data_IF_309628716241
#
_entry.id   IF_309628716241
#
_cell.length_a   1.000
_cell.length_b   1.000
_cell.length_c   1.000
_cell.angle_alpha   90.00
_cell.angle_beta   90.00
_cell.angle_gamma   90.00
#
_symmetry.space_group_name_H-M   'P 1'
#
loop_
_entity.id
_entity.type
_entity.pdbx_description
1 polymer ?
#
# COMPACT_ATOMS: atom_id res chain seq x y z
N UNK A 1 5.01 -15.32 -28.96
CA UNK A 1 4.77 -14.11 -28.79
C UNK A 1 3.56 -13.67 -29.07
N UNK A 2 1.94 -13.54 -27.78
CA UNK A 2 0.67 -12.80 -28.56
C UNK A 2 1.44 -11.46 -28.86
N UNK A 3 0.78 -10.96 -29.77
CA UNK A 3 0.46 -9.73 -30.04
C UNK A 3 -0.12 -8.58 -28.18
N UNK A 4 0.76 -8.18 -28.08
CA UNK A 4 0.63 -6.56 -27.05
C UNK A 4 -0.67 -5.91 -27.26
N UNK A 5 -1.59 -6.37 -26.70
CA UNK A 5 -2.98 -5.91 -26.37
C UNK A 5 -2.93 -3.90 -26.65
N UNK A 6 -2.06 -3.45 -27.42
CA UNK A 6 -2.36 -1.76 -27.42
C UNK A 6 -3.04 -1.27 -28.66
N UNK A 7 -3.45 -0.26 -28.58
CA UNK A 7 -4.16 0.85 -29.83
C UNK A 7 -2.67 1.96 -30.17
N UNK A 8 -2.79 2.44 -31.09
CA UNK A 8 -1.64 3.46 -31.37
C UNK A 8 -2.72 4.74 -31.71
N UNK A 9 -2.09 6.40 -31.22
CA UNK A 9 -2.78 7.18 -31.70
C UNK A 9 -1.73 8.04 -32.61
N UNK A 10 -1.18 8.79 -33.83
CA UNK A 10 -0.47 9.35 -34.08
C UNK A 10 -0.62 11.18 -33.59
N UNK A 11 0.44 11.41 -32.83
CA UNK A 11 0.47 12.63 -32.08
C UNK A 11 1.02 13.53 -32.56
N UNK A 12 1.72 13.60 -33.84
CA UNK A 12 2.16 13.93 -34.36
C UNK A 12 3.04 13.38 -35.71
N UNK A 13 3.82 14.15 -37.11
CA UNK A 13 4.01 13.42 -38.01
C UNK A 13 5.46 12.10 -37.48
N UNK A 14 6.04 12.36 -36.31
CA UNK A 14 6.83 11.48 -35.68
C UNK A 14 6.97 10.68 -34.47
N UNK A 15 5.50 11.03 -33.79
CA UNK A 15 5.47 10.63 -32.58
C UNK A 15 3.99 9.71 -32.45
N UNK A 16 3.94 8.29 -31.99
CA UNK A 16 3.03 7.97 -31.64
C UNK A 16 2.84 7.50 -30.60
N UNK A 17 1.46 7.34 -29.65
CA UNK A 17 0.94 7.14 -28.06
C UNK A 17 0.54 6.12 -28.06
N UNK A 18 0.92 5.06 -27.45
CA UNK A 18 0.24 3.83 -27.29
C UNK A 18 -0.69 3.51 -26.20
N UNK A 19 -1.52 2.94 -26.06
CA UNK A 19 -2.97 3.44 -25.42
C UNK A 19 -3.53 1.91 -24.95
N UNK A 20 -3.33 0.96 -23.37
CA UNK A 20 -4.23 0.08 -23.84
C UNK A 20 -5.56 -0.04 -24.35
N UNK A 21 -5.89 -1.33 -24.51
CA UNK A 21 -7.18 -1.39 -25.88
C UNK A 21 -8.40 -1.10 -24.43
N UNK A 22 -8.32 -1.34 -23.14
CA UNK A 22 -9.44 -1.07 -22.27
C UNK A 22 -9.68 0.59 -22.11
N UNK A 23 -8.52 1.60 -22.69
CA UNK A 23 -8.34 3.19 -22.45
C UNK A 23 -9.42 4.05 -23.38
N UNK A 24 -10.63 4.78 -23.34
CA UNK A 24 -11.35 5.41 -24.11
C UNK A 24 -10.39 6.27 -24.47
N UNK A 25 -10.28 6.72 -25.73
CA UNK A 25 -9.62 7.07 -26.91
C UNK A 25 -10.44 8.79 -26.87
N UNK A 26 -12.06 8.67 -26.70
CA UNK A 26 -12.65 9.82 -27.88
C UNK A 26 -13.66 9.95 -26.65
N UNK A 27 -14.24 10.98 -26.32
CA UNK A 27 -15.98 11.42 -26.26
C UNK A 27 -16.69 11.71 -26.87
N UNK A 28 -17.71 11.82 -26.00
CA UNK A 28 -19.11 11.83 -26.77
C UNK A 28 -19.71 13.33 -26.65
N UNK A 29 -19.44 14.36 -27.79
CA UNK A 29 -20.48 15.69 -28.18
C UNK A 29 -21.81 15.52 -27.28
N UNK A 30 -22.69 16.63 -27.34
CA UNK A 30 -23.90 16.63 -27.40
C UNK A 30 -24.49 16.49 -28.49
N UNK A 31 -24.04 16.77 -29.97
CA UNK A 31 -24.47 16.93 -31.26
C UNK A 31 -24.31 14.79 -31.66
N UNK A 32 -23.55 14.77 -30.87
CA UNK A 32 -23.76 12.74 -30.89
C UNK A 32 -21.99 12.45 -31.66
N UNK A 33 -21.26 13.39 -32.15
CA UNK A 33 -20.06 13.25 -32.51
C UNK A 33 -18.63 12.78 -31.08
N UNK A 34 -18.14 12.24 -31.87
CA UNK A 34 -16.87 11.95 -31.17
C UNK A 34 -15.34 12.54 -30.80
N UNK A 35 -15.00 12.92 -30.39
CA UNK A 35 -13.57 13.74 -29.92
C UNK A 35 -12.56 13.03 -29.37
N UNK A 36 -11.20 13.44 -29.42
CA UNK A 36 -9.93 13.18 -28.94
C UNK A 36 -9.93 13.32 -27.20
N UNK A 37 -9.69 12.61 -26.60
CA UNK A 37 -9.73 12.90 -25.14
C UNK A 37 -8.52 13.64 -24.84
N UNK A 38 -8.23 15.00 -24.46
CA UNK A 38 -7.30 15.93 -24.20
C UNK A 38 -6.89 15.75 -22.58
N UNK A 39 -5.86 15.04 -22.30
CA UNK A 39 -5.57 15.00 -20.92
C UNK A 39 -4.52 16.11 -20.82
N UNK A 40 -4.03 16.92 -21.90
CA UNK A 40 -3.75 18.12 -21.25
C UNK A 40 -4.44 19.66 -21.30
N UNK A 41 -5.52 19.53 -21.33
CA UNK A 41 -6.36 20.67 -21.58
C UNK A 41 -6.65 21.07 -20.10
N UNK A 42 -6.34 22.51 -20.36
CA UNK A 42 -6.36 23.49 -19.54
C UNK A 42 -7.21 24.74 -19.95
N UNK A 43 -8.66 25.25 -19.42
CA UNK A 43 -8.83 26.09 -20.22
C UNK A 43 -9.01 27.22 -18.87
N UNK A 44 -8.15 28.12 -18.73
CA UNK A 44 -8.65 29.17 -17.71
C UNK A 44 -9.16 30.20 -17.96
N UNK A 45 -9.07 30.04 -19.34
CA UNK A 45 -10.31 31.19 -19.94
C UNK A 45 -11.97 31.01 -20.16
N UNK A 46 -12.60 29.59 -19.37
CA UNK A 46 -13.47 29.23 -19.23
C UNK A 46 -14.55 30.22 -18.44
N UNK A 47 -15.49 30.39 -18.94
CA UNK A 47 -16.47 31.48 -18.84
C UNK A 47 -17.63 31.00 -17.27
N UNK A 48 -17.49 29.34 -16.93
CA UNK A 48 -18.35 29.16 -16.30
C UNK A 48 -18.34 29.23 -14.68
N UNK A 49 -17.91 30.52 -14.37
CA UNK A 49 -17.97 31.00 -12.69
C UNK A 49 -16.18 31.19 -12.91
N UNK A 50 -15.84 30.84 -11.89
CA UNK A 50 -14.15 31.02 -11.11
C UNK A 50 -13.63 29.35 -11.42
N UNK A 51 -14.24 28.79 -12.51
CA UNK A 51 -13.57 27.68 -12.64
C UNK A 51 -12.74 27.39 -14.03
N UNK A 52 -11.35 26.78 -13.59
CA UNK A 52 -10.85 26.33 -14.88
C UNK A 52 -10.97 24.58 -15.27
N UNK A 53 -11.47 24.77 -16.47
CA UNK A 53 -12.01 22.75 -16.99
C UNK A 53 -10.69 22.66 -17.01
N UNK A 54 -10.35 21.15 -16.66
CA UNK A 54 -9.42 20.13 -16.67
C UNK A 54 -9.37 19.51 -17.45
N UNK A 55 -9.96 18.91 -18.50
CA UNK A 55 -10.58 17.96 -18.63
C UNK A 55 -11.66 17.52 -20.09
N UNK A 56 -11.49 17.14 -20.72
CA UNK A 56 -12.81 16.36 -21.64
C UNK A 56 -12.37 15.14 -21.79
N UNK A 57 -13.62 14.19 -20.66
CA UNK A 57 -12.76 12.81 -20.88
C UNK A 57 -14.52 11.93 -20.46
N UNK A 58 -14.19 10.90 -19.88
CA UNK A 58 -15.63 10.11 -19.68
C UNK A 58 -16.55 11.18 -18.32
N UNK A 59 -15.24 11.84 -17.54
CA UNK A 59 -15.86 12.79 -16.50
C UNK A 59 -15.34 13.73 -17.12
N UNK A 60 -16.12 15.16 -16.94
CA UNK A 60 -15.55 16.27 -16.81
C UNK A 60 -14.98 17.27 -15.20
N UNK A 61 -13.71 17.63 -14.90
CA UNK A 61 -13.40 18.18 -13.84
C UNK A 61 -13.11 19.71 -13.80
N UNK A 62 -13.54 20.35 -12.86
CA UNK A 62 -13.39 21.75 -12.63
C UNK A 62 -12.42 21.95 -11.49
N UNK A 63 -11.53 22.60 -11.50
CA UNK A 63 -11.08 23.28 -10.31
C UNK A 63 -11.07 24.71 -9.96
N UNK A 64 -11.60 25.10 -9.08
CA UNK A 64 -12.04 26.60 -8.68
C UNK A 64 -10.56 27.29 -8.54
N UNK A 65 -10.96 28.58 -9.12
CA UNK A 65 -9.70 29.65 -9.14
C UNK A 65 -9.74 30.20 -7.44
N UNK A 66 -9.08 30.45 -7.31
CA UNK A 66 -8.43 31.69 -6.19
C UNK A 66 -8.44 30.66 -5.06
N UNK A 67 -8.07 30.96 -4.17
CA UNK A 67 -7.71 30.34 -2.75
C UNK A 67 -9.19 29.81 -1.84
N UNK A 68 -10.04 29.91 -2.44
CA UNK A 68 -11.21 29.47 -1.51
C UNK A 68 -11.36 27.87 -1.81
N UNK A 69 -11.30 27.37 -0.14
CA UNK A 69 -11.57 26.04 -0.18
C UNK A 69 -13.16 25.33 -0.29
N UNK A 70 -13.91 26.00 -0.62
CA UNK A 70 -15.19 25.89 -0.91
C UNK A 70 -15.58 25.93 -2.19
N UNK A 71 -15.85 24.10 -2.28
CA UNK A 71 -16.86 23.97 -3.53
C UNK A 71 -15.06 23.72 -4.17
N UNK A 72 -13.79 23.29 -4.46
CA UNK A 72 -12.68 23.55 -4.80
C UNK A 72 -12.76 22.86 -5.62
N UNK A 73 -13.34 21.56 -5.96
CA UNK A 73 -13.15 20.59 -7.09
C UNK A 73 -14.80 20.18 -7.25
N UNK A 74 -15.38 19.94 -8.82
CA UNK A 74 -16.48 19.49 -9.21
C UNK A 74 -16.09 18.26 -10.25
N UNK A 75 -16.78 17.53 -10.15
CA UNK A 75 -17.00 16.52 -11.01
C UNK A 75 -18.24 16.21 -11.38
N UNK A 76 -18.14 16.18 -13.15
CA UNK A 76 -19.44 15.80 -13.70
C UNK A 76 -19.57 14.54 -14.83
N UNK A 77 -20.84 13.67 -14.84
CA UNK A 77 -20.68 13.11 -15.87
C UNK A 77 -20.39 13.88 -17.75
N UNK A 78 -19.53 13.52 -18.13
CA UNK A 78 -19.65 14.00 -19.72
C UNK A 78 -21.13 14.47 -20.53
N UNK A 79 -22.04 13.28 -20.70
CA UNK A 79 -22.99 13.28 -21.43
C UNK A 79 -23.73 14.43 -21.14
N UNK A 80 -23.86 14.94 -19.63
CA UNK A 80 -24.98 16.11 -19.12
C UNK A 80 -23.83 17.07 -18.61
N UNK A 81 -22.46 17.09 -18.52
CA UNK A 81 -21.45 18.78 -18.13
C UNK A 81 -22.48 19.83 -18.33
N UNK A 82 -23.10 20.10 -19.25
CA UNK A 82 -23.30 21.64 -20.06
C UNK A 82 -24.81 21.84 -18.96
N UNK A 83 -25.46 20.72 -18.62
CA UNK A 83 -26.42 20.81 -17.73
C UNK A 83 -26.31 21.52 -16.36
N UNK A 84 -25.35 21.08 -15.46
CA UNK A 84 -24.99 20.63 -14.33
C UNK A 84 -25.96 20.07 -13.58
N UNK A 85 -26.87 19.47 -13.98
CA UNK A 85 -27.87 18.48 -13.07
C UNK A 85 -27.15 17.55 -12.38
N UNK A 86 -26.03 16.91 -12.70
CA UNK A 86 -25.76 15.51 -11.65
C UNK A 86 -24.46 16.60 -11.35
N UNK A 87 -23.28 16.13 -10.02
CA UNK A 87 -22.07 16.92 -10.03
C UNK A 87 -21.49 16.36 -8.81
N UNK A 88 -20.79 15.73 -8.29
CA UNK A 88 -19.76 15.79 -7.05
C UNK A 88 -19.08 17.20 -7.19
N UNK A 89 -19.38 17.65 -5.65
CA UNK A 89 -18.43 19.27 -5.75
C UNK A 89 -17.75 19.00 -4.64
N UNK A 90 -16.43 19.29 -4.33
CA UNK A 90 -15.62 18.93 -3.35
C UNK A 90 -15.10 20.32 -2.47
N UNK A 91 -15.35 20.57 -0.75
CA UNK A 91 -14.93 21.30 -0.16
C UNK A 91 -13.65 21.18 0.28
N UNK A 92 -12.64 21.75 0.24
CA UNK A 92 -11.46 21.29 1.66
C UNK A 92 -12.05 21.77 2.52
N UNK A 93 -11.86 20.63 3.83
CA UNK A 93 -12.31 21.45 5.66
C UNK A 93 -11.37 21.41 6.57
N UNK A 94 -10.19 20.16 6.18
CA UNK A 94 -9.27 20.20 7.43
C UNK A 94 -8.52 19.38 6.51
N UNK A 95 -6.97 19.94 6.70
CA UNK A 95 -5.53 19.45 6.37
C UNK A 95 -5.16 18.77 8.08
N UNK A 96 -5.20 17.64 8.73
CA UNK A 96 -4.28 17.60 10.06
C UNK A 96 -3.20 17.07 9.51
N UNK A 97 -2.09 17.16 10.36
CA UNK A 97 -0.95 16.58 10.37
C UNK A 97 -0.43 16.15 12.15
N UNK A 98 -0.55 15.21 12.69
CA UNK A 98 -0.17 14.54 14.33
C UNK A 98 -1.13 15.53 15.08
N UNK A 99 -2.36 15.13 14.24
CA UNK A 99 -3.41 16.11 15.08
C UNK A 99 -3.40 17.32 15.05
N UNK A 100 -2.68 18.33 14.67
CA UNK A 100 -2.35 19.73 14.86
C UNK A 100 -3.02 20.06 13.22
N UNK A 101 -3.82 20.97 12.90
CA UNK A 101 -4.82 21.56 11.78
C UNK A 101 -3.64 22.34 11.00
N UNK A 102 -3.53 22.01 9.83
CA UNK A 102 -2.41 23.32 8.76
C UNK A 102 -3.02 23.97 8.38
N UNK A 103 -2.33 25.08 8.06
CA UNK A 103 -2.71 26.01 7.06
C UNK A 103 -2.76 25.59 5.39
N UNK A 104 -3.43 25.76 4.30
CA UNK A 104 -3.48 25.01 3.33
C UNK A 104 -3.92 26.33 2.04
N UNK A 105 -3.06 26.29 1.06
CA UNK A 105 -3.51 27.21 -0.11
C UNK A 105 -4.24 25.97 -0.95
N UNK A 106 -5.32 26.26 -1.54
CA UNK A 106 -6.17 25.24 -2.18
C UNK A 106 -5.52 25.49 -3.81
N UNK A 107 -4.65 26.77 -4.19
CA UNK A 107 -3.99 26.77 -5.59
C UNK A 107 -2.59 25.93 -5.44
N UNK A 108 -2.08 26.20 -4.70
CA UNK A 108 -0.52 25.49 -4.85
C UNK A 108 -0.48 23.95 -4.09
N UNK A 109 -1.11 24.10 -2.89
CA UNK A 109 -1.19 22.93 -2.22
C UNK A 109 -2.34 21.37 -3.10
N UNK A 110 -2.75 22.29 -3.30
CA UNK A 110 -4.14 20.74 -4.12
C UNK A 110 -3.33 20.98 -5.70
N UNK A 111 -3.37 19.30 -5.43
CA UNK A 111 -3.37 19.15 -7.91
C UNK A 111 -4.09 18.74 -7.69
N UNK A 112 -4.78 18.44 -8.90
CA UNK A 112 -5.59 17.50 -9.81
C UNK A 112 -4.82 16.96 -10.80
N UNK A 113 -4.20 15.42 -10.41
CA UNK A 113 -4.36 14.47 -11.58
C UNK A 113 -5.13 13.84 -11.89
N UNK A 114 -5.50 14.03 -13.48
CA UNK A 114 -6.22 12.98 -14.53
C UNK A 114 -5.66 11.76 -15.23
N UNK A 115 -6.02 11.21 -15.25
CA UNK A 115 -5.83 9.75 -16.20
C UNK A 115 -7.47 9.33 -16.67
N UNK A 116 -7.04 8.45 -17.93
CA UNK A 116 -8.07 8.17 -18.64
C UNK A 116 -9.00 7.24 -18.15
N UNK A 117 -9.09 6.94 -16.69
CA UNK A 117 -10.05 6.27 -16.02
C UNK A 117 -10.40 6.65 -14.67
N UNK A 118 -9.74 7.20 -13.91
CA UNK A 118 -9.91 8.36 -12.55
C UNK A 118 -9.00 9.44 -12.65
N UNK A 119 -9.53 10.09 -11.66
CA UNK A 119 -9.26 11.42 -10.92
C UNK A 119 -8.61 11.95 -9.63
N UNK A 120 -7.99 12.39 -9.46
CA UNK A 120 -7.12 12.57 -8.25
C UNK A 120 -7.13 13.94 -7.32
N UNK A 121 -7.64 14.08 -6.65
CA UNK A 121 -7.33 15.51 -5.78
C UNK A 121 -6.29 15.22 -4.69
N UNK A 122 -5.13 15.26 -4.74
CA UNK A 122 -3.32 14.89 -4.85
C UNK A 122 -3.60 16.36 -4.08
N UNK A 123 -3.63 16.41 -2.26
CA UNK A 123 -3.28 17.20 -1.25
C UNK A 123 -1.95 16.67 -0.77
N UNK A 124 -1.02 18.10 -1.45
CA UNK A 124 0.10 18.41 -0.41
C UNK A 124 0.04 18.40 0.50
N UNK A 125 1.39 17.08 1.44
CA UNK A 125 1.58 16.73 2.85
C UNK A 125 3.04 18.07 3.04
N UNK A 126 3.08 19.13 3.28
CA UNK A 126 4.42 19.82 3.51
C UNK A 126 5.82 19.87 4.31
N UNK A 127 5.19 18.32 4.78
CA UNK A 127 6.11 17.84 5.97
C UNK A 127 6.06 16.51 6.96
N UNK A 128 7.61 16.08 7.52
CA UNK A 128 6.90 14.81 8.03
C UNK A 128 5.92 15.22 8.89
N UNK A 129 5.19 13.65 9.12
CA UNK A 129 4.18 13.32 10.16
C UNK A 129 4.07 11.97 10.01
N UNK A 130 3.40 11.56 11.44
CA UNK A 130 2.83 10.34 12.20
C UNK A 130 1.77 9.83 11.97
N UNK A 131 0.86 10.81 11.86
CA UNK A 131 -0.50 10.61 11.28
C UNK A 131 -0.96 11.87 10.69
N UNK A 132 -1.96 11.38 9.83
CA UNK A 132 -2.62 12.44 8.84
C UNK A 132 -3.91 12.50 8.33
N UNK A 133 -4.72 13.24 8.36
CA UNK A 133 -6.46 13.10 8.66
C UNK A 133 -6.88 14.52 7.54
N UNK A 134 -7.07 13.97 6.12
CA UNK A 134 -7.77 15.21 5.51
C UNK A 134 -9.36 15.10 5.54
N UNK A 135 -9.74 16.17 5.30
CA UNK A 135 -11.73 16.42 5.34
C UNK A 135 -11.76 17.29 4.27
N UNK A 136 -13.02 16.55 3.26
CA UNK A 136 -14.10 17.15 2.69
C UNK A 136 -15.62 17.43 2.94
N UNK A 137 -16.01 18.03 2.61
CA UNK A 137 -17.41 18.02 2.63
C UNK A 137 -17.69 17.97 0.84
N UNK A 138 -18.78 16.78 0.89
CA UNK A 138 -18.72 16.49 -0.82
C UNK A 138 -20.49 16.83 -0.69
N UNK A 139 -21.09 17.71 -1.95
CA UNK A 139 -21.98 18.01 -2.18
C UNK A 139 -22.60 16.66 -3.36
N UNK A 140 -23.56 16.23 -2.92
CA UNK A 140 -24.31 15.69 -3.87
C UNK A 140 -25.15 15.92 -4.87
N UNK A 141 -25.31 16.30 -6.00
CA UNK A 141 -25.95 17.34 -6.99
C UNK A 141 -26.80 16.57 -7.72
N UNK A 142 -27.91 15.93 -7.78
CA UNK A 142 -28.53 15.01 -8.63
C UNK A 142 -28.09 13.49 -8.43
N UNK A 143 -27.27 13.22 -7.44
CA UNK A 143 -26.70 11.80 -7.26
C UNK A 143 -27.60 11.34 -6.17
N UNK A 144 -27.56 10.10 -5.88
CA UNK A 144 -28.22 9.30 -4.59
C UNK A 144 -26.72 8.30 -4.30
N UNK A 145 -26.35 8.42 -2.86
CA UNK A 145 -25.62 7.44 -2.34
C UNK A 145 -26.16 6.33 -2.31
N UNK A 146 -25.35 5.48 -2.64
CA UNK A 146 -25.88 3.63 -2.61
C UNK A 146 -25.63 3.08 -1.65
N UNK A 147 -24.61 3.23 -0.74
CA UNK A 147 -24.04 2.70 0.25
C UNK A 147 -25.12 3.19 1.53
N UNK A 148 -25.68 1.97 2.41
CA UNK A 148 -25.81 1.48 3.56
C UNK A 148 -25.21 2.96 4.81
N UNK A 149 -26.02 2.97 6.00
CA UNK A 149 -25.40 3.26 6.85
C UNK A 149 -24.93 2.17 8.07
N UNK A 150 -23.83 2.46 8.73
CA UNK A 150 -23.74 1.09 10.18
C UNK A 150 -25.03 1.49 10.94
N UNK A 151 -25.02 0.20 11.35
CA UNK A 151 -27.04 -0.06 12.12
C UNK A 151 -26.22 -0.05 13.38
N UNK A 152 -24.82 0.10 13.88
CA UNK A 152 -25.09 0.36 15.31
C UNK A 152 -23.15 0.59 15.55
N UNK A 153 -22.94 0.86 16.15
CA UNK A 153 -21.73 1.86 16.96
C UNK A 153 -20.32 0.79 16.49
N UNK A 154 -19.84 0.56 15.54
CA UNK A 154 -18.90 0.27 15.10
C UNK A 154 -17.22 0.74 14.82
N UNK A 155 -16.20 -0.09 15.10
CA UNK A 155 -14.94 0.43 15.26
C UNK A 155 -14.48 0.12 14.22
N UNK A 156 -13.91 0.86 13.28
CA UNK A 156 -13.42 1.16 11.96
C UNK A 156 -12.15 0.50 12.10
N UNK A 157 -11.12 -0.47 11.88
CA UNK A 157 -9.97 -0.86 11.92
C UNK A 157 -9.58 -1.37 10.30
N UNK A 158 -8.49 -0.99 9.56
CA UNK A 158 -8.41 -1.34 8.54
C UNK A 158 -7.00 -2.31 8.19
N UNK A 159 -6.28 -2.68 9.84
CA UNK A 159 -5.24 -3.27 9.83
C UNK A 159 -5.48 -3.83 11.26
N UNK A 160 -5.36 -4.79 11.26
CA UNK A 160 -4.11 -5.66 12.98
C UNK A 160 -2.77 -6.13 12.90
N UNK A 161 -2.64 -6.82 13.98
CA UNK A 161 -1.86 -6.75 14.54
C UNK A 161 -1.15 -7.62 15.67
N UNK A 162 -0.77 -8.58 15.84
CA UNK A 162 -0.32 -9.60 16.81
C UNK A 162 0.61 -10.49 16.98
N UNK A 163 1.37 -9.94 18.31
CA UNK A 163 2.62 -10.67 18.43
C UNK A 163 2.37 -11.38 19.03
N UNK A 164 2.92 -13.13 19.40
CA UNK A 164 2.83 -14.25 20.35
C UNK A 164 4.20 -14.17 20.55
N UNK A 165 4.70 -13.74 21.88
CA UNK A 165 6.00 -13.87 22.66
C UNK A 165 6.01 -15.62 23.11
N UNK A 166 6.19 -16.47 22.97
CA UNK A 166 6.70 -17.82 23.49
C UNK A 166 7.56 -18.18 24.18
N UNK A 167 8.51 -17.36 24.50
CA UNK A 167 9.44 -16.97 25.54
C UNK A 167 11.11 -18.07 24.94
N UNK A 168 11.85 -18.37 26.11
CA UNK A 168 12.97 -18.95 25.96
C UNK A 168 13.00 -20.43 26.01
N UNK A 169 12.81 -20.73 24.36
CA UNK A 169 12.90 -22.57 24.22
C UNK A 169 13.83 -23.11 23.25
N UNK A 170 13.58 -24.67 23.12
CA UNK A 170 14.53 -25.32 22.55
C UNK A 170 14.28 -24.72 21.04
N UNK A 171 15.35 -25.12 20.09
CA UNK A 171 15.18 -25.17 18.80
C UNK A 171 13.97 -25.57 18.24
N UNK A 172 13.68 -26.55 17.88
CA UNK A 172 12.65 -27.38 17.77
C UNK A 172 11.36 -26.95 18.08
N UNK A 173 10.76 -26.34 19.24
CA UNK A 173 9.52 -25.72 19.72
C UNK A 173 9.48 -24.05 18.92
N UNK A 174 10.56 -23.58 18.98
CA UNK A 174 10.80 -22.30 18.34
C UNK A 174 10.64 -22.50 17.07
N UNK A 175 11.47 -23.08 15.95
CA UNK A 175 11.12 -23.17 14.53
C UNK A 175 9.84 -23.97 14.18
N UNK A 176 9.49 -24.43 14.93
CA UNK A 176 8.15 -25.49 14.94
C UNK A 176 6.74 -24.29 14.81
N UNK A 177 7.17 -23.00 15.42
CA UNK A 177 5.95 -21.87 16.33
C UNK A 177 5.31 -21.54 15.47
N UNK A 178 5.75 -21.72 13.88
CA UNK A 178 4.84 -21.54 12.69
C UNK A 178 4.00 -22.07 12.19
N UNK A 179 4.05 -23.19 12.75
CA UNK A 179 2.48 -24.23 12.27
C UNK A 179 1.56 -23.76 13.45
N UNK A 180 1.96 -23.11 14.00
CA UNK A 180 0.64 -22.80 14.87
C UNK A 180 -0.25 -21.42 14.19
N UNK A 181 0.02 -21.05 13.15
CA UNK A 181 -0.53 -20.07 12.39
C UNK A 181 -2.09 -20.71 11.90
N UNK A 182 -3.21 -20.66 13.06
CA UNK A 182 -4.42 -20.62 12.42
C UNK A 182 -4.50 -19.85 10.89
N UNK A 183 -5.27 -20.86 9.88
CA UNK A 183 -5.91 -19.94 8.96
C UNK A 183 -7.19 -19.25 9.23
N UNK A 184 -6.95 -18.46 9.86
CA UNK A 184 -8.06 -17.42 10.48
C UNK A 184 -8.17 -16.62 8.69
N UNK A 185 -9.52 -16.96 8.56
CA UNK A 185 -10.03 -15.79 7.49
C UNK A 185 -10.46 -14.54 8.03
N UNK A 186 -9.58 -13.92 7.68
CA UNK A 186 -9.39 -12.26 7.88
C UNK A 186 -9.90 -11.58 7.14
N UNK A 187 -11.13 -10.49 7.40
CA UNK A 187 -12.02 -9.62 6.29
C UNK A 187 -11.00 -8.19 6.44
N UNK A 188 -9.66 -7.91 6.78
CA UNK A 188 -9.25 -7.23 7.57
C UNK A 188 -7.29 -7.34 6.93
N UNK A 189 -6.72 -6.57 6.33
CA UNK A 189 -5.35 -6.25 6.58
C UNK A 189 -4.79 -7.03 8.27
N UNK A 190 -4.00 -8.02 7.79
CA UNK A 190 -3.71 -8.63 9.67
C UNK A 190 -2.15 -9.09 9.21
N UNK A 191 -1.69 -8.77 10.28
CA UNK A 191 -0.15 -9.90 10.83
C UNK A 191 -0.50 -10.40 12.40
N UNK A 192 -0.24 -11.78 12.09
CA UNK A 192 0.24 -12.50 13.06
C UNK A 192 1.32 -12.92 13.51
N UNK A 193 2.26 -12.81 14.15
CA UNK A 193 3.24 -13.44 14.57
C UNK A 193 3.90 -13.73 15.63
N UNK A 194 4.73 -14.75 15.58
CA UNK A 194 5.46 -14.97 16.71
C UNK A 194 6.79 -15.00 16.74
N UNK A 195 7.29 -14.63 18.11
CA UNK A 195 9.27 -14.77 18.51
C UNK A 195 9.14 -15.59 19.68
N UNK A 196 10.66 -16.10 19.57
CA UNK A 196 10.86 -16.82 20.74
C UNK A 196 12.39 -17.04 20.73
N UNK A 197 13.34 -17.07 21.88
CA UNK A 197 14.52 -17.38 21.74
C UNK A 197 14.92 -18.77 22.06
N UNK A 198 15.73 -19.00 21.26
CA UNK A 198 16.55 -20.38 21.74
C UNK A 198 17.75 -20.43 22.47
N UNK A 199 17.74 -21.42 23.35
CA UNK A 199 18.82 -21.62 24.50
C UNK A 199 19.71 -22.69 24.44
N UNK A 200 18.97 -23.79 23.51
CA UNK A 200 19.94 -25.14 23.51
C UNK A 200 20.85 -24.93 22.17
N UNK A 201 21.81 -25.72 22.09
CA UNK A 201 22.53 -25.22 21.52
C UNK A 201 22.29 -26.61 19.61
N UNK A 202 21.90 -25.56 19.05
CA UNK A 202 20.43 -25.89 17.77
C UNK A 202 21.42 -25.18 16.47
N UNK A 203 21.16 -26.97 15.82
CA UNK A 203 21.65 -26.39 14.40
C UNK A 203 20.47 -26.90 13.49
N UNK A 204 20.02 -25.69 12.58
CA UNK A 204 19.36 -26.17 11.49
C UNK A 204 20.77 -26.85 9.78
N UNK A 205 19.88 -27.81 9.75
CA UNK A 205 20.98 -28.66 9.12
C UNK A 205 20.57 -28.17 7.21
N UNK A 206 21.62 -27.49 6.77
CA UNK A 206 21.18 -27.53 4.87
C UNK A 206 21.47 -28.71 4.19
N UNK A 207 21.76 -28.40 2.66
CA UNK A 207 21.58 -29.59 1.78
C UNK A 207 22.47 -30.01 1.90
N UNK A 208 24.02 -30.01 2.60
CA UNK A 208 25.29 -30.71 2.66
C UNK A 208 24.99 -31.39 3.70
N UNK A 209 25.77 -32.84 2.89
CA UNK A 209 26.10 -33.94 4.19
C UNK A 209 26.87 -33.15 5.85
N UNK A 210 26.96 -34.11 6.93
CA UNK A 210 27.46 -34.02 7.74
C UNK A 210 28.98 -33.65 6.93
N UNK A 211 29.68 -34.29 7.07
CA UNK A 211 31.00 -34.76 6.10
C UNK A 211 31.54 -33.75 5.28
N UNK A 212 30.54 -32.77 4.93
CA UNK A 212 30.82 -31.37 3.85
C UNK A 212 30.65 -30.04 4.67
N UNK A 213 29.93 -30.13 5.79
CA UNK A 213 29.74 -29.42 6.36
C UNK A 213 30.39 -28.69 7.66
N UNK A 214 31.00 -29.84 8.40
CA UNK A 214 31.20 -29.90 9.52
C UNK A 214 32.77 -30.54 9.72
N UNK A 215 33.72 -29.76 10.12
CA UNK A 215 35.25 -30.72 10.84
C UNK A 215 35.30 -31.81 11.30
N UNK A 216 34.61 -32.28 12.03
CA UNK A 216 34.42 -33.57 12.47
C UNK A 216 34.69 -33.27 14.02
N UNK A 217 33.85 -32.81 14.52
CA UNK A 217 33.63 -32.85 16.07
C UNK A 217 32.58 -33.74 16.32
N UNK A 218 32.54 -34.27 17.45
CA UNK A 218 31.50 -34.70 18.02
C UNK A 218 30.24 -34.12 17.82
N UNK A 219 28.86 -34.29 17.25
CA UNK A 219 28.00 -33.53 17.46
C UNK A 219 26.73 -34.38 18.49
N UNK A 220 26.87 -34.70 19.15
CA UNK A 220 26.23 -35.52 20.42
C UNK A 220 25.55 -34.59 21.22
N UNK A 221 26.26 -32.97 21.16
CA UNK A 221 26.13 -31.83 21.92
C UNK A 221 25.54 -31.21 21.29
N UNK A 222 24.55 -31.43 20.15
CA UNK A 222 23.78 -30.49 19.21
C UNK A 222 22.43 -31.21 19.02
N UNK A 223 21.43 -30.27 18.99
CA UNK A 223 19.98 -30.62 18.49
C UNK A 223 19.81 -30.44 17.51
N UNK A 224 19.18 -30.89 16.43
CA UNK A 224 18.99 -30.63 14.67
C UNK A 224 17.37 -30.62 14.10
N UNK A 225 17.87 -29.97 12.77
CA UNK A 225 16.38 -30.10 12.55
C UNK A 225 16.85 -29.99 11.04
N UNK A 226 16.65 -30.35 9.97
CA UNK A 226 17.14 -30.75 8.30
C UNK A 226 15.70 -29.50 8.02
N UNK A 227 16.70 -28.15 7.29
CA UNK A 227 16.10 -27.17 6.40
C UNK A 227 16.29 -27.45 5.28
N UNK A 228 15.07 -28.35 4.70
CA UNK A 228 15.95 -28.63 2.85
C UNK A 228 16.08 -26.97 1.91
N UNK A 229 15.80 -26.41 2.49
CA UNK A 229 16.27 -25.14 1.27
C UNK A 229 16.84 -24.32 1.92
N UNK A 230 17.74 -24.59 3.06
CA UNK A 230 18.93 -23.58 3.46
C UNK A 230 20.23 -23.76 2.68
N UNK A 231 20.68 -23.18 1.82
CA UNK A 231 21.99 -23.60 1.38
C UNK A 231 23.09 -24.25 1.84
N UNK A 232 23.12 -23.96 3.51
CA UNK A 232 24.43 -24.12 4.33
C UNK A 232 23.57 -24.03 5.98
N UNK A 233 23.96 -24.86 6.84
CA UNK A 233 23.55 -25.36 7.73
C UNK A 233 23.90 -24.16 9.09
N UNK A 234 22.65 -23.96 10.09
CA UNK A 234 22.73 -22.43 10.81
C UNK A 234 22.60 -22.73 11.95
N UNK A 235 23.52 -22.29 12.71
CA UNK A 235 23.55 -22.57 14.71
C UNK A 235 22.41 -21.36 15.25
N UNK A 236 21.74 -21.50 16.24
CA UNK A 236 20.81 -20.54 16.35
C UNK A 236 21.08 -20.55 18.19
N UNK A 237 22.02 -20.73 18.95
CA UNK A 237 22.04 -20.49 20.66
C UNK A 237 21.75 -18.87 20.66
N UNK A 238 20.95 -18.76 21.10
CA UNK A 238 20.63 -16.96 21.76
C UNK A 238 20.47 -16.45 20.89
N UNK A 239 19.79 -16.92 19.83
CA UNK A 239 19.47 -16.40 18.63
C UNK A 239 17.54 -16.10 19.09
N UNK A 240 17.13 -14.64 18.41
CA UNK A 240 15.86 -14.14 18.43
C UNK A 240 14.84 -14.93 16.87
N UNK A 241 14.29 -15.73 17.29
CA UNK A 241 13.65 -16.21 16.03
C UNK A 241 12.13 -15.46 16.11
N UNK A 242 11.91 -15.28 14.52
CA UNK A 242 10.87 -14.02 14.64
C UNK A 242 10.05 -14.74 13.52
N UNK A 243 8.76 -15.11 13.40
CA UNK A 243 8.03 -15.13 12.19
C UNK A 243 6.68 -14.47 12.10
N UNK A 244 6.40 -13.88 10.67
CA UNK A 244 5.17 -13.30 10.37
C UNK A 244 4.19 -13.80 9.72
N UNK A 245 3.50 -14.41 9.64
CA UNK A 245 1.95 -14.25 8.56
C UNK A 245 1.43 -13.02 7.97
N UNK A 246 1.09 -13.08 6.78
CA UNK A 246 0.13 -11.68 6.28
C UNK A 246 -1.16 -12.53 5.90
N UNK A 247 -1.90 -11.41 5.74
CA UNK A 247 -3.28 -11.51 5.63
C UNK A 247 -3.81 -10.55 4.82
N UNK A 248 -4.35 -10.87 3.87
CA UNK A 248 -4.74 -9.03 2.77
C UNK A 248 -3.61 -8.25 2.67
N UNK A 249 -2.32 -8.84 2.77
CA UNK A 249 -1.59 -7.91 2.66
C UNK A 249 -0.27 -8.48 1.18
N UNK A 250 0.63 -7.45 0.62
CA UNK A 250 1.52 -7.98 -0.13
C UNK A 250 2.27 -7.53 0.14
N UNK A 251 3.76 -7.98 -0.62
CA UNK A 251 5.30 -7.59 -0.23
C UNK A 251 5.77 -7.57 1.47
N UNK A 252 5.33 -8.62 2.11
CA UNK A 252 5.34 -8.93 3.53
C UNK A 252 7.22 -8.94 3.67
N UNK A 253 7.95 -9.18 2.99
CA UNK A 253 9.59 -8.83 2.75
C UNK A 253 9.99 -7.74 3.06
N UNK A 254 9.28 -7.02 2.59
CA UNK A 254 10.29 -5.07 2.28
C UNK A 254 9.37 -4.73 3.62
N UNK A 255 8.31 -5.14 3.87
CA UNK A 255 7.55 -4.53 5.02
C UNK A 255 8.09 -5.11 6.54
N UNK A 256 8.38 -6.18 6.48
CA UNK A 256 9.37 -6.32 8.07
C UNK A 256 10.91 -6.59 8.08
N UNK A 257 11.29 -6.46 6.75
CA UNK A 257 12.90 -6.03 6.60
C UNK A 257 13.09 -4.56 6.73
N UNK A 258 12.84 -4.04 6.15
CA UNK A 258 12.86 -2.58 6.66
C UNK A 258 11.94 -1.99 7.48
N UNK A 259 11.04 -2.14 8.30
CA UNK A 259 10.81 -2.00 9.63
C UNK A 259 11.81 -2.35 10.74
N UNK A 260 12.19 -3.40 10.85
CA UNK A 260 13.13 -4.45 11.71
C UNK A 260 14.30 -3.02 11.70
N UNK A 261 14.95 -2.88 10.26
CA UNK A 261 16.25 -2.14 10.02
C UNK A 261 16.23 -0.67 10.68
N UNK A 262 14.75 -0.56 10.52
CA UNK A 262 14.88 1.15 11.07
C UNK A 262 14.57 1.27 12.65
N UNK A 263 13.96 -0.03 13.52
CA UNK A 263 13.70 -0.11 14.57
C UNK A 263 15.52 -0.26 15.33
N UNK A 264 16.40 -0.64 14.71
CA UNK A 264 17.40 -1.27 14.97
C UNK A 264 18.72 -0.37 14.98
N UNK A 265 18.12 0.08 13.46
CA UNK A 265 19.29 1.06 12.64
C UNK A 265 20.27 -0.11 12.29
N UNK A 266 19.69 -0.58 11.54
CA UNK A 266 20.49 -1.78 10.51
C UNK A 266 20.32 -1.41 8.76
N UNK A 267 21.00 -2.23 8.21
CA UNK A 267 21.02 -2.05 6.56
C UNK A 267 20.82 -3.37 5.96
N UNK A 268 19.79 -3.47 4.98
CA UNK A 268 19.92 -4.64 4.61
C UNK A 268 20.75 -5.13 3.55
N UNK A 269 21.73 -6.54 3.36
CA UNK A 269 22.53 -6.96 2.80
C UNK A 269 21.99 -8.47 2.33
N UNK A 270 22.35 -8.38 0.58
CA UNK A 270 21.76 -9.41 -0.40
C UNK A 270 22.95 -9.98 -0.61
N UNK A 271 23.50 -11.35 -0.55
CA UNK A 271 24.98 -11.89 -1.11
C UNK A 271 24.55 -11.85 -2.53
N UNK A 272 23.92 -11.84 -2.97
CA UNK A 272 23.41 -12.32 -4.31
C UNK A 272 22.99 -13.96 -4.48
N UNK A 273 22.90 -14.73 -3.26
CA UNK A 273 22.69 -15.99 -3.29
C UNK A 273 21.18 -15.94 -2.95
N UNK A 274 21.24 -17.18 -1.73
CA UNK A 274 20.39 -17.58 -1.14
C UNK A 274 20.11 -16.78 0.29
N UNK A 275 21.23 -15.86 0.18
CA UNK A 275 20.96 -15.47 1.85
C UNK A 275 21.06 -13.82 1.80
N UNK A 276 19.69 -13.29 2.27
CA UNK A 276 19.22 -12.15 2.78
C UNK A 276 20.08 -12.03 4.11
N UNK A 277 20.26 -10.70 4.83
CA UNK A 277 20.81 -10.34 6.17
C UNK A 277 20.58 -9.19 6.32
N UNK A 278 20.84 -8.79 7.45
CA UNK A 278 20.83 -7.67 8.57
C UNK A 278 21.86 -7.17 8.90
N UNK A 279 22.70 -5.49 8.45
CA UNK A 279 23.41 -5.62 9.14
C UNK A 279 23.64 -4.42 9.70
N UNK A 280 24.83 -4.57 11.39
CA UNK A 280 25.48 -3.59 11.89
C UNK A 280 26.41 -3.24 11.62
N UNK A 281 27.33 -1.68 11.44
CA UNK A 281 28.82 -1.53 11.49
C UNK A 281 29.65 -2.81 10.65
N UNK A 282 28.63 -2.85 9.14
CA UNK A 282 29.31 -3.71 8.31
C UNK A 282 29.56 -5.16 8.76
N UNK A 283 29.10 -5.72 9.64
CA UNK A 283 29.22 -7.18 10.34
C UNK A 283 27.23 -7.37 10.58
N UNK A 284 27.18 -8.66 9.61
CA UNK A 284 25.63 -9.53 9.45
C UNK A 284 25.57 -9.64 10.78
N UNK A 285 24.54 -9.46 11.33
CA UNK A 285 23.52 -9.38 13.17
C UNK A 285 22.57 -10.37 12.95
N UNK A 286 21.95 -10.99 12.07
CA UNK A 286 20.84 -12.11 11.31
C UNK A 286 20.59 -12.16 10.08
N UNK A 287 19.86 -13.07 9.81
CA UNK A 287 19.57 -13.19 8.62
C UNK A 287 17.57 -13.37 8.57
N UNK A 288 17.41 -13.48 7.35
CA UNK A 288 15.96 -13.56 6.65
C UNK A 288 15.77 -13.64 5.80
N UNK A 289 14.30 -14.51 5.50
CA UNK A 289 13.45 -14.92 4.29
C UNK A 289 12.06 -14.67 4.21
N UNK A 290 11.81 -14.76 3.03
CA UNK A 290 10.07 -14.30 2.96
C UNK A 290 9.64 -15.87 1.75
N UNK A 291 8.33 -16.17 1.52
CA UNK A 291 7.62 -15.83 0.99
C UNK A 291 6.45 -14.88 0.56
N UNK A 292 5.61 -15.35 -0.50
CA UNK A 292 4.44 -14.22 -0.40
C UNK A 292 3.73 -13.54 0.65
N UNK A 293 3.03 -14.81 1.55
CA UNK A 293 2.44 -14.69 2.97
C UNK A 293 3.17 -14.40 4.17
N UNK A 294 4.59 -15.51 4.05
CA UNK A 294 4.88 -15.67 5.35
C UNK A 294 6.39 -14.85 5.35
N UNK A 295 6.95 -14.52 6.36
CA UNK A 295 8.37 -14.11 7.14
C UNK A 295 9.00 -14.56 8.05
N UNK A 296 10.13 -14.81 7.84
CA UNK A 296 11.25 -15.37 8.78
C UNK A 296 12.15 -14.26 9.21
N UNK A 297 12.45 -14.15 10.31
CA UNK A 297 13.93 -13.78 10.82
C UNK A 297 14.74 -14.29 12.08
N UNK A 298 15.76 -14.12 12.00
CA UNK A 298 16.83 -14.62 13.16
C UNK A 298 17.78 -13.28 13.31
N UNK A 299 17.82 -13.09 14.65
CA UNK A 299 18.66 -12.18 15.08
C UNK A 299 19.70 -12.44 16.49
N UNK A 300 21.07 -12.53 16.12
CA UNK A 300 21.77 -13.07 17.19
C UNK A 300 21.87 -12.13 18.20
N UNK A 301 22.09 -12.88 19.32
CA UNK A 301 21.53 -11.55 20.70
C UNK A 301 23.38 -12.03 21.66
N UNK A 302 23.87 -12.39 21.11
CA UNK A 302 25.30 -13.33 21.51
C UNK A 302 25.89 -13.51 20.68
N UNK A 303 27.68 -13.40 20.82
CA UNK A 303 28.87 -13.60 19.83
C UNK A 303 28.74 -15.10 20.39
N UNK A 304 28.96 -15.22 19.03
CA UNK A 304 29.20 -17.23 18.49
C UNK A 304 30.26 -17.76 19.20
N UNK A 305 29.98 -19.21 20.11
CA UNK A 305 31.11 -18.87 20.83
C UNK A 305 32.41 -19.72 19.89
N UNK A 306 33.54 -19.82 20.61
CA UNK A 306 34.40 -20.31 19.24
C UNK A 306 35.07 -21.31 18.99
N UNK A 307 33.77 -22.64 19.61
CA UNK A 307 33.74 -23.88 19.89
C UNK A 307 33.10 -23.70 18.47
N UNK A 308 32.47 -23.22 17.94
CA UNK A 308 31.30 -23.16 16.44
C UNK A 308 32.05 -22.79 15.56
N UNK A 309 32.94 -21.70 16.21
CA UNK A 309 33.69 -20.92 15.03
C UNK A 309 34.62 -21.84 13.89
N UNK A 310 35.27 -22.90 15.03
CA UNK A 310 35.81 -23.96 14.16
C UNK A 310 35.08 -25.31 13.59
N UNK A 311 33.49 -25.04 14.16
CA UNK A 311 33.29 -26.59 14.07
C UNK A 311 32.63 -26.91 12.25
N UNK A 312 32.79 -25.34 12.07
CA UNK A 312 32.00 -25.22 10.13
C UNK A 312 33.29 -25.38 9.57
N UNK A 313 33.04 -26.37 8.21
CA UNK A 313 34.26 -26.12 7.15
C UNK A 313 34.26 -25.06 6.41
N UNK A 314 32.93 -24.91 5.87
CA UNK A 314 32.48 -23.64 4.65
C UNK A 314 32.08 -22.28 5.53
N UNK A 315 32.17 -21.95 6.36
CA UNK A 315 31.57 -20.73 7.29
C UNK A 315 33.16 -20.13 7.85
N UNK A 316 33.49 -19.19 7.89
CA UNK A 316 33.87 -18.13 8.60
C UNK A 316 33.11 -17.10 9.32
N UNK A 317 32.82 -16.93 10.37
CA UNK A 317 32.41 -15.90 11.43
C UNK A 317 33.17 -14.38 11.50
N UNK A 318 33.95 -14.18 10.85
CA UNK A 318 34.48 -12.92 10.47
C UNK A 318 33.67 -11.80 10.39
N UNK A 319 32.48 -11.50 9.87
CA UNK A 319 31.98 -11.03 9.11
C UNK A 319 30.59 -10.87 10.09
N UNK A 320 30.24 -11.52 10.95
CA UNK A 320 29.50 -12.15 11.83
C UNK A 320 29.68 -10.77 13.30
N UNK A 321 28.12 -10.47 13.69
CA UNK A 321 27.92 -9.90 15.20
C UNK A 321 26.79 -10.32 15.71
N UNK A 322 26.36 -9.82 16.44
CA UNK A 322 25.12 -9.49 17.66
C UNK A 322 24.40 -8.22 17.90
N UNK A 323 23.13 -8.62 18.06
CA UNK A 323 22.35 -7.16 19.01
C UNK A 323 22.19 -7.57 20.41
N UNK A 324 22.60 -6.74 21.14
CA UNK A 324 22.51 -6.59 22.81
C UNK A 324 20.78 -6.49 22.89
N UNK A 325 20.21 -7.08 22.84
CA UNK A 325 18.76 -7.40 22.74
C UNK A 325 17.60 -8.50 23.61
N UNK A 326 16.85 -8.05 24.53
CA UNK A 326 16.19 -9.24 25.07
C UNK A 326 14.83 -9.28 23.96
N UNK A 327 14.15 -10.87 24.45
CA UNK A 327 12.84 -10.57 23.53
C UNK A 327 11.93 -9.96 23.74
N UNK A 328 11.80 -9.89 24.87
CA UNK A 328 10.44 -8.65 25.49
C UNK A 328 10.95 -7.79 24.61
N UNK A 329 11.66 -7.15 24.52
CA UNK A 329 12.01 -5.98 24.14
C UNK A 329 12.16 -5.58 22.90
N UNK A 330 12.38 -7.05 21.79
CA UNK A 330 12.20 -7.11 20.63
C UNK A 330 10.74 -6.86 20.37
N UNK A 331 9.60 -8.22 21.46
CA UNK A 331 8.45 -8.01 20.91
C UNK A 331 7.93 -6.86 21.13
N UNK A 332 8.37 -5.77 22.20
CA UNK A 332 7.81 -4.65 22.49
C UNK A 332 8.09 -3.68 21.35
N UNK A 333 9.53 -3.25 20.89
CA UNK A 333 9.19 -2.40 19.76
C UNK A 333 8.47 -2.74 18.33
N UNK A 334 8.47 -4.32 18.17
CA UNK A 334 7.68 -4.59 16.72
C UNK A 334 6.37 -4.45 17.17
N UNK A 335 5.26 -4.53 18.20
CA UNK A 335 4.24 -4.45 19.18
C UNK A 335 3.98 -2.50 19.09
N UNK A 336 4.99 -1.63 18.95
CA UNK A 336 5.04 -0.73 19.17
C UNK A 336 5.02 -0.16 17.94
N UNK A 337 5.88 -0.74 16.85
CA UNK A 337 6.19 -0.50 15.95
C UNK A 337 4.13 -0.71 14.97
N UNK A 338 4.08 -1.93 14.96
CA UNK A 338 2.72 -2.61 13.97
C UNK A 338 1.38 -2.21 14.81
N UNK A 339 1.46 -2.23 16.16
CA UNK A 339 -0.03 -2.41 17.20
C UNK A 339 -0.24 -0.99 16.90
N UNK A 340 -0.53 -0.16 16.23
CA UNK A 340 -1.01 0.76 15.67
C UNK A 340 -2.61 1.28 16.00
N UNK A 341 -3.27 1.75 16.82
CA UNK A 341 -4.82 1.18 17.67
C UNK A 341 -5.62 2.48 16.73
N UNK A 342 -5.71 2.09 15.11
CA UNK A 342 -6.46 2.59 14.30
C UNK A 342 -7.73 2.85 14.53
N UNK A 343 -8.01 3.31 15.38
CA UNK A 343 -9.61 3.01 15.93
C UNK A 343 -10.13 4.05 15.71
N UNK A 344 -10.91 4.03 14.72
CA UNK A 344 -12.19 4.99 14.37
C UNK A 344 -13.37 4.93 14.45
N UNK A 345 -14.17 5.27 15.46
CA UNK A 345 -15.44 4.73 16.16
C UNK A 345 -16.43 5.33 15.32
N UNK A 346 -17.04 4.96 14.43
CA UNK A 346 -18.16 5.25 13.63
C UNK A 346 -19.26 4.99 14.24
N UNK A 347 -20.32 5.87 14.29
CA UNK A 347 -22.01 5.45 14.23
C UNK A 347 -23.42 5.38 13.15
N UNK A 348 -24.24 5.19 13.75
CA UNK A 348 -25.75 5.30 12.44
C UNK A 348 -25.21 6.56 11.64
N UNK A 349 -24.41 7.76 11.96
CA UNK A 349 -24.56 8.88 10.64
C UNK A 349 -23.42 8.40 9.93
N UNK A 350 -22.85 7.39 9.94
CA UNK A 350 -21.47 7.32 8.85
C UNK A 350 -22.26 6.23 7.88
N UNK A 351 -22.00 6.00 6.61
CA UNK A 351 -21.77 5.48 5.64
C UNK A 351 -20.67 3.99 5.84
N UNK A 352 -21.19 2.82 5.52
CA UNK A 352 -20.23 1.70 5.78
C UNK A 352 -19.92 1.68 3.82
N UNK A 353 -18.17 1.35 3.61
CA UNK A 353 -18.22 1.06 2.50
C UNK A 353 -18.39 0.00 1.75
N UNK A 354 -18.72 0.06 -0.01
CA UNK A 354 -19.13 -1.64 -0.45
C UNK A 354 -17.97 -2.40 -0.30
N UNK A 355 -17.96 -3.71 -0.48
CA UNK A 355 -16.74 -5.27 -0.03
C UNK A 355 -15.88 -4.44 -0.99
N UNK A 356 -15.57 -3.48 -1.86
CA UNK A 356 -14.78 -3.06 -3.09
C UNK A 356 -13.96 -1.78 -2.05
N UNK A 357 -14.47 -1.66 -0.88
CA UNK A 357 -13.86 -0.47 -0.30
C UNK A 357 -13.91 1.41 -0.86
N UNK A 358 -15.18 1.18 -1.38
CA UNK A 358 -15.80 2.31 -2.13
C UNK A 358 -16.88 3.00 -1.66
N UNK A 359 -17.09 4.14 -1.80
CA UNK A 359 -18.66 5.19 -1.63
C UNK A 359 -18.74 5.43 -3.17
N UNK A 360 -20.33 4.53 -2.96
CA UNK A 360 -20.55 4.77 -4.56
C UNK A 360 -21.71 6.29 -5.02
N UNK A 361 -22.05 6.91 -5.38
CA UNK A 361 -23.03 7.65 -5.71
C UNK A 361 -23.50 7.58 -7.21
N UNK A 362 -24.71 6.96 -7.29
CA UNK A 362 -25.39 6.24 -8.49
C UNK A 362 -25.46 7.90 -9.26
N UNK A 363 -25.30 7.50 -11.07
CA UNK A 363 -25.91 7.98 -12.08
C UNK A 363 -26.34 7.19 -13.11
N UNK A 364 -27.55 7.43 -13.11
CA UNK A 364 -28.53 6.54 -13.76
C UNK A 364 -28.19 4.96 -13.71
N UNK A 365 -27.27 4.35 -14.46
CA UNK A 365 -27.01 3.22 -14.43
C UNK A 365 -25.41 2.62 -14.63
N UNK A 366 -24.86 3.91 -13.62
CA UNK A 366 -23.37 3.79 -13.46
C UNK A 366 -23.76 4.90 -12.21
N UNK A 367 -21.95 4.56 -11.39
CA UNK A 367 -21.85 5.27 -10.26
C UNK A 367 -20.46 6.20 -9.93
N UNK A 368 -20.90 7.40 -9.63
CA UNK A 368 -19.01 7.57 -9.08
C UNK A 368 -18.73 6.91 -7.74
N UNK A 369 -17.35 6.09 -8.20
CA UNK A 369 -16.58 5.85 -7.01
C UNK A 369 -15.52 6.25 -6.20
N UNK A 370 -15.95 6.52 -4.80
CA UNK A 370 -14.54 7.09 -3.87
C UNK A 370 -13.75 6.18 -3.51
N UNK A 371 -12.60 5.83 -4.00
CA UNK A 371 -12.25 4.47 -3.19
C UNK A 371 -11.19 4.92 -2.02
N UNK A 372 -10.50 4.06 -1.56
CA UNK A 372 -9.50 4.17 -0.22
C UNK A 372 -8.39 5.16 -0.77
N UNK A 373 -8.00 5.87 0.24
CA UNK A 373 -6.88 6.56 -0.29
C UNK A 373 -5.82 6.01 -0.55
N UNK A 374 -4.78 6.72 -1.29
CA UNK A 374 -3.09 6.12 -1.37
C UNK A 374 -2.45 7.13 -1.65
N UNK A 375 -1.54 6.89 -0.98
CA UNK A 375 0.18 8.15 -0.34
C UNK A 375 0.77 8.02 -1.87
N UNK A 376 1.59 8.88 -2.21
CA UNK A 376 2.75 9.09 -3.47
C UNK A 376 3.56 10.14 -2.53
N UNK A 377 4.37 9.24 -3.25
CA UNK A 377 6.27 10.08 -3.15
C UNK A 377 5.71 11.32 -4.39
N UNK A 378 7.03 12.21 -4.17
CA UNK A 378 7.05 13.64 -5.11
C UNK A 378 7.19 13.81 -6.30
N UNK A 379 6.96 12.34 -7.36
CA UNK A 379 7.24 11.48 -8.59
C UNK A 379 6.22 10.95 -8.98
N UNK A 380 5.62 10.92 -8.13
CA UNK A 380 3.55 10.41 -8.06
C UNK A 380 3.69 8.92 -8.19
N UNK A 381 4.72 8.33 -7.80
CA UNK A 381 4.56 6.86 -7.55
C UNK A 381 3.78 6.47 -6.33
N UNK A 382 3.27 5.52 -6.29
CA UNK A 382 2.58 4.68 -5.45
C UNK A 382 3.26 4.58 -4.10
N UNK A 383 2.68 4.83 -2.96
CA UNK A 383 3.34 4.64 -1.52
C UNK A 383 2.46 3.38 -1.22
N UNK A 384 3.20 2.32 -0.48
CA UNK A 384 2.28 0.89 -0.32
C UNK A 384 2.19 1.61 1.73
N UNK A 385 1.37 2.52 1.79
CA UNK A 385 0.84 3.47 3.00
C UNK A 385 -0.74 2.25 3.30
N UNK A 386 -0.53 1.96 4.46
CA UNK A 386 -2.01 1.75 5.61
C UNK A 386 -2.87 3.21 5.07
N UNK A 387 -4.01 3.30 4.31
CA UNK A 387 -4.56 4.19 4.40
C UNK A 387 -6.46 3.54 4.77
N UNK A 388 -6.98 4.36 5.54
CA UNK A 388 -8.53 4.71 5.47
C UNK A 388 -9.72 5.30 5.27
N UNK A 389 -10.29 5.61 5.27
CA UNK A 389 -11.37 6.16 4.90
C UNK A 389 -12.86 6.17 5.66
N UNK A 390 -13.88 7.55 6.20
CA UNK A 390 -15.05 7.06 6.40
C UNK A 390 -15.69 8.52 5.53
N UNK A 391 -16.38 8.11 5.39
CA UNK A 391 -18.23 9.26 5.43
C UNK A 391 -19.34 9.36 6.43
N UNK A 392 -19.27 10.52 6.29
CA UNK A 392 -20.43 10.87 7.64
C UNK A 392 -21.63 12.28 6.61
N UNK A 393 -22.81 11.71 7.14
CA UNK A 393 -23.82 12.46 6.20
C UNK A 393 -23.70 14.08 7.59
N UNK A 394 -23.47 15.11 6.97
CA UNK A 394 -23.83 15.93 7.42
C UNK A 394 -25.53 16.73 7.77
N UNK A 395 -25.67 17.97 8.53
CA UNK A 395 -27.09 18.45 8.14
C UNK A 395 -27.37 19.12 7.44
N UNK A 396 -26.47 19.39 6.54
CA UNK A 396 -27.03 20.56 5.52
C UNK A 396 -27.44 19.52 4.22
N UNK A 397 -27.34 18.35 4.39
CA UNK A 397 -27.55 16.89 3.19
C UNK A 397 -26.18 16.50 2.60
N UNK A 398 -24.72 17.41 2.73
CA UNK A 398 -23.59 17.49 2.18
C UNK A 398 -22.77 15.86 2.88
N UNK A 399 -21.72 15.50 2.60
CA UNK A 399 -21.03 14.44 3.32
C UNK A 399 -19.48 14.60 3.74
N UNK A 400 -19.29 14.21 4.63
CA UNK A 400 -18.14 14.66 5.43
C UNK A 400 -17.53 13.20 4.86
N UNK A 401 -16.38 13.32 3.82
CA UNK A 401 -15.68 12.48 3.51
C UNK A 401 -14.08 12.86 4.22
N UNK A 402 -13.55 11.67 4.91
CA UNK A 402 -12.21 11.64 5.70
C UNK A 402 -11.37 10.82 5.30
N UNK A 403 -10.38 11.19 4.48
CA UNK A 403 -9.10 10.53 4.37
C UNK A 403 -8.24 10.32 5.57
N UNK A 404 -8.03 8.71 6.06
CA UNK A 404 -6.51 8.80 7.06
C UNK A 404 -5.41 7.88 6.59
N UNK A 405 -4.41 8.59 6.75
CA UNK A 405 -3.52 7.55 6.58
C UNK A 405 -2.42 7.78 8.05
N UNK A 406 -2.14 6.60 8.31
CA UNK A 406 -0.76 6.38 9.49
C UNK A 406 0.93 5.62 8.44
N UNK A 407 1.37 6.80 8.24
CA UNK A 407 2.93 6.76 8.38
C UNK A 407 3.21 5.58 9.27
N UNK A 408 3.28 5.20 10.13
CA UNK A 408 4.28 4.70 11.22
C UNK A 408 3.66 2.98 11.17
N UNK A 409 3.16 2.84 10.03
CA UNK A 409 2.80 1.10 9.46
C UNK A 409 3.28 1.08 7.81
N UNK A 410 3.74 2.06 7.73
CA UNK A 410 3.79 2.17 5.87
C UNK A 410 5.57 1.11 5.44
N UNK A 411 5.86 1.20 4.28
CA UNK A 411 6.75 0.45 3.79
C UNK A 411 7.99 1.09 3.90
N UNK A 412 7.67 2.21 3.50
CA UNK A 412 8.75 3.72 3.59
C UNK A 412 8.36 5.05 4.39
N UNK A 413 9.03 5.02 5.13
CA UNK A 413 9.01 6.73 6.69
C UNK A 413 9.05 7.50 5.58
N UNK A 414 8.38 8.58 5.82
CA UNK A 414 7.97 9.97 4.87
C UNK A 414 8.42 10.06 4.22
N UNK A 415 8.61 9.16 2.97
CA UNK A 415 8.43 9.61 1.19
C UNK A 415 7.39 10.41 0.64
N UNK A 416 5.89 10.30 1.58
CA UNK A 416 4.79 10.60 1.15
C UNK A 416 4.47 11.61 1.30
N UNK A 417 4.86 12.48 0.15
CA UNK A 417 4.27 13.98 -0.44
C UNK A 417 3.07 14.03 -0.40
N UNK A 418 2.63 13.42 -0.99
CA UNK A 418 0.67 13.53 -1.53
C UNK A 418 -0.25 12.07 -0.79
N UNK A 419 -1.41 12.75 -0.61
CA UNK A 419 -2.21 11.57 -0.13
C UNK A 419 -3.61 12.29 -0.77
N UNK A 420 -4.67 11.04 -1.79
CA UNK A 420 -5.64 11.06 -2.33
C UNK A 420 -6.21 9.80 -2.27
N UNK A 421 -7.68 9.17 -2.77
CA UNK A 421 -8.64 8.60 -2.92
C UNK A 421 -8.73 8.64 -5.03
N UNK A 422 -8.89 7.05 -5.15
CA UNK A 422 -9.34 7.39 -6.36
C UNK A 422 -10.45 7.75 -6.91
N UNK A 423 -10.93 8.42 -7.59
CA UNK A 423 -12.32 8.73 -8.25
C UNK A 423 -12.33 8.68 -9.55
N UNK A 424 -13.77 7.15 -9.66
CA UNK A 424 -13.55 7.16 -10.71
C UNK A 424 -15.27 6.59 -11.34
N UNK A 425 -15.27 6.17 -12.79
CA UNK A 425 -17.24 5.54 -12.69
C UNK A 425 -16.77 4.40 -13.12
N UNK A 426 -17.77 3.37 -12.01
CA UNK A 426 -17.84 2.37 -12.44
C UNK A 426 -18.88 2.23 -13.69
N UNK A 427 -18.04 1.55 -15.02
CA UNK A 427 -18.38 1.14 -16.26
C UNK A 427 -18.37 -0.36 -16.42
N UNK A 428 -19.29 -1.26 -16.71
CA UNK A 428 -18.93 -2.37 -17.55
C UNK A 428 -18.38 -1.77 -19.39
N UNK A 429 -18.75 -0.61 -19.41
CA UNK A 429 -18.73 0.07 -20.51
C UNK A 429 -17.02 0.76 -20.86
N UNK A 430 -16.37 0.55 -19.80
CA UNK A 430 -14.97 0.79 -20.13
C UNK A 430 -14.45 -0.83 -21.26
N UNK A 431 -15.49 -1.27 -21.06
CA UNK A 431 -14.82 -2.79 -22.15
C UNK A 431 -15.76 -2.57 -23.43
N UNK A 432 -16.52 -1.77 -23.92
CA UNK A 432 -17.61 -2.02 -25.08
C UNK A 432 -17.46 -0.55 -25.53
N UNK A 433 -16.56 -0.07 -26.37
CA UNK A 433 -16.49 0.83 -27.90
C UNK A 433 -15.83 0.86 -28.49
N UNK A 434 -15.11 -1.05 -28.57
CA UNK A 434 -14.88 -0.89 -30.04
C UNK A 434 -15.22 -0.69 -30.89
N UNK A 435 -14.98 0.47 -32.10
CA UNK A 435 -15.19 0.29 -33.36
C UNK A 435 -14.17 0.09 -33.96
N UNK A 436 -13.92 -0.97 -34.56
CA UNK A 436 -12.85 -1.53 -35.28
C UNK A 436 -13.71 -0.81 -36.90
N UNK A 437 -12.73 -0.01 -37.22
CA UNK A 437 -12.46 0.46 -38.72
C UNK A 437 -12.04 -0.42 -39.44
N UNK A 438 -12.62 -1.42 -40.37
CA UNK A 438 -12.17 -2.60 -40.90
C UNK A 438 -11.44 -1.69 -41.60
N UNK A 439 -9.88 -2.23 -41.72
CA UNK A 439 -8.45 -2.08 -42.38
C UNK A 439 -8.48 -3.28 -43.88
N UNK A 440 -9.41 -2.40 -44.73
CA UNK A 440 -9.94 -2.74 -46.12
C UNK A 440 -8.04 -2.64 -46.43
N UNK A 441 -7.36 -4.24 -46.34
CA UNK A 441 -6.37 -4.76 -47.03
C UNK A 441 -5.87 -3.88 -47.95
N UNK A 442 -4.48 -3.30 -48.23
CA UNK A 442 -4.01 -3.03 -49.57
C UNK A 442 -2.86 -4.41 -49.60
N UNK A 443 -3.29 -5.25 -49.69
CA UNK A 443 -2.85 -6.11 -50.41
C UNK A 443 -3.65 -7.02 -51.97
N UNK A 444 -3.30 -6.02 -52.83
CA UNK A 444 -3.13 -6.79 -54.22
C UNK A 444 -2.88 -5.95 -55.12
N UNK A 445 -2.10 -6.32 -56.15
CA UNK A 445 -0.60 -6.78 -56.32
C UNK A 445 0.64 -6.03 -56.65
#
# INVERSE_FOLDING_TARGET
MKPLSRTHCKVDDTTYKLYPVGAPLWYKKSDGTFDDIDLTFNDTTSSIGDISLMDKGIMSVGKRKGNNPHKVVGVRPDKNQHLGTQQLEFSLINVELDGVSQDFNVETDLEILLTRRKTRQLVKLNKSFKDCKIEFDIYAKGLTLENNKYEENTVVRDFGFNITNIGDNNGNTTLGMHNAYNRLNKDISYFDCFAGKITDEFIAKGVYTDEEEFENSNLSDYSFLDMFKAGSSIYFKDAIIFTAQAYNLNNIENIMANNICDIYGLEIFDDGGSGKYFKKDNKKVGGYGATDEVFFAFINTADIPDKIKTLFKRKNFEDTSFLDLELSDFCTAMSSKFNKDLKIEVDNTYYKPNDSNNFSFKISDHSFNIGLPVAFDKDYNTLDYYTTHTLKQNDDGSYRYTKILKPDTALDFNSAQYLDSDLFVSSEEARVYAYCSDFSSPYDP
#
